data_IF_342088522015
#
_entry.id   IF_342088522015
#
_cell.length_a   1.000
_cell.length_b   1.000
_cell.length_c   1.000
_cell.angle_alpha   90.00
_cell.angle_beta   90.00
_cell.angle_gamma   90.00
#
_symmetry.space_group_name_H-M   'P 1'
#
loop_
_entity.id
_entity.type
_entity.pdbx_description
1 polymer ?
#
# COMPACT_ATOMS: atom_id res chain seq x y z
N UNK A 1 -0.24 -22.27 8.04
CA UNK A 1 0.02 -22.12 6.91
C UNK A 1 -1.62 -20.98 6.74
N UNK A 2 -2.26 -21.16 7.91
CA UNK A 2 -3.29 -19.76 8.22
C UNK A 2 -3.08 -18.34 8.10
N UNK A 3 -1.74 -18.35 8.03
CA UNK A 3 -1.57 -16.68 8.41
C UNK A 3 -0.80 -16.16 7.46
N UNK A 4 -0.24 -17.02 6.08
CA UNK A 4 0.24 -17.17 5.23
C UNK A 4 -0.42 -16.65 4.21
N UNK A 5 -1.89 -17.51 4.07
CA UNK A 5 -2.95 -17.15 3.26
C UNK A 5 -3.68 -16.13 3.59
N UNK A 6 -4.05 -15.50 4.91
CA UNK A 6 -4.81 -14.57 5.12
C UNK A 6 -3.79 -13.33 4.85
N UNK A 7 -2.41 -13.48 4.95
CA UNK A 7 -1.67 -12.03 4.34
C UNK A 7 -1.50 -12.17 2.95
N UNK A 8 -1.69 -13.08 2.36
CA UNK A 8 -1.34 -12.76 0.71
C UNK A 8 -2.95 -12.60 0.31
N UNK A 9 -4.07 -12.74 0.86
CA UNK A 9 -5.45 -12.72 0.68
C UNK A 9 -5.40 -11.06 0.78
N UNK A 10 -4.95 -10.37 1.29
CA UNK A 10 -5.52 -9.62 2.55
C UNK A 10 -4.66 -8.20 1.48
N UNK A 11 -3.15 -8.46 1.22
CA UNK A 11 -2.50 -7.81 0.65
C UNK A 11 -2.92 -7.87 -0.91
N UNK A 12 -3.18 -8.86 -1.80
CA UNK A 12 -4.18 -9.05 -2.84
C UNK A 12 -5.11 -7.80 -3.18
N UNK A 13 -5.90 -8.42 -2.09
CA UNK A 13 -7.25 -8.05 -1.72
C UNK A 13 -7.02 -6.30 -2.04
N UNK A 14 -6.57 -5.95 -0.78
CA UNK A 14 -6.44 -4.39 -0.77
C UNK A 14 -5.33 -3.42 -2.07
N UNK A 15 -5.11 -4.00 -3.21
CA UNK A 15 -4.37 -3.70 -4.45
C UNK A 15 -5.52 -3.78 -5.27
N UNK A 16 -6.53 -4.92 -5.48
CA UNK A 16 -7.29 -4.34 -6.12
C UNK A 16 -7.77 -3.90 -5.81
N UNK A 17 -8.43 -3.04 -4.47
CA UNK A 17 -9.61 -2.19 -4.45
C UNK A 17 -8.73 -0.91 -4.24
N UNK A 18 -7.35 -0.61 -4.18
CA UNK A 18 -6.71 0.59 -4.45
C UNK A 18 -6.82 0.80 -6.05
N UNK A 19 -6.65 0.13 -6.78
CA UNK A 19 -6.69 -0.16 -8.26
C UNK A 19 -8.55 0.39 -8.89
N UNK A 20 -9.30 0.22 -7.67
CA UNK A 20 -10.39 0.48 -7.74
C UNK A 20 -10.99 2.18 -7.56
N UNK A 21 -10.53 2.09 -6.17
CA UNK A 21 -10.60 3.68 -5.89
C UNK A 21 -9.28 4.56 -6.80
N UNK A 22 -8.44 4.42 -7.15
CA UNK A 22 -7.72 4.62 -8.16
C UNK A 22 -8.46 5.44 -9.44
N UNK A 23 -9.50 4.41 -9.82
CA UNK A 23 -10.00 4.83 -11.34
C UNK A 23 -11.31 5.54 -10.65
N UNK A 24 -11.86 5.58 -9.35
CA UNK A 24 -13.09 6.11 -9.23
C UNK A 24 -12.52 7.92 -8.57
N UNK A 25 -11.09 8.31 -8.60
CA UNK A 25 -10.59 9.39 -7.98
C UNK A 25 -10.76 9.55 -6.86
N UNK A 26 -11.39 8.42 -6.23
CA UNK A 26 -11.63 8.29 -4.49
C UNK A 26 -10.11 8.05 -3.55
N UNK A 27 -9.30 9.48 -3.33
CA UNK A 27 -8.30 9.72 -3.03
C UNK A 27 -7.85 9.33 -1.53
N UNK A 28 -9.09 9.30 -0.52
CA UNK A 28 -8.98 8.82 0.74
C UNK A 28 -8.76 7.30 0.43
N UNK A 29 -9.84 6.66 -0.03
CA UNK A 29 -9.76 4.95 -0.04
C UNK A 29 -8.24 4.61 -0.87
N UNK A 30 -7.56 5.69 -1.91
CA UNK A 30 -6.02 5.18 -2.48
C UNK A 30 -5.11 4.89 -1.41
N UNK A 31 -5.10 5.97 -0.47
CA UNK A 31 -4.02 6.61 0.72
C UNK A 31 -4.43 5.26 2.19
N UNK A 32 -5.34 5.27 2.22
CA UNK A 32 -5.48 3.98 3.14
C UNK A 32 -4.79 2.95 2.28
N UNK A 33 -5.53 2.29 1.26
CA UNK A 33 -5.08 0.80 0.50
C UNK A 33 -3.54 0.76 0.65
N UNK A 34 -3.00 1.71 0.08
CA UNK A 34 -1.61 2.00 -0.07
C UNK A 34 -0.45 1.93 1.23
N UNK A 35 -0.92 2.52 1.94
CA UNK A 35 -0.23 2.49 3.51
C UNK A 35 -0.60 1.01 4.34
N UNK A 36 -1.90 0.58 3.88
CA UNK A 36 -2.31 -0.68 4.61
C UNK A 36 -1.48 -1.89 3.73
N UNK A 37 -1.61 -1.65 2.18
CA UNK A 37 -0.40 -2.63 1.62
C UNK A 37 1.02 -2.80 2.36
N UNK A 38 1.47 -1.95 1.98
CA UNK A 38 2.72 -1.61 2.47
C UNK A 38 3.04 -2.05 4.04
N UNK A 39 2.02 -1.88 4.38
CA UNK A 39 2.37 -1.96 6.56
C UNK A 39 2.17 -3.64 6.73
N UNK A 40 1.40 -4.22 6.29
CA UNK A 40 1.22 -5.81 6.03
C UNK A 40 2.43 -6.36 5.52
N UNK A 41 2.61 -5.58 3.99
CA UNK A 41 3.88 -6.27 3.67
C UNK A 41 5.34 -6.15 4.42
N UNK A 42 5.21 -5.12 4.89
CA UNK A 42 6.40 -5.25 5.87
C UNK A 42 6.61 -6.21 6.85
N UNK A 43 5.64 -6.35 7.71
CA UNK A 43 5.35 -7.58 8.68
C UNK A 43 5.81 -9.01 8.12
N UNK A 44 5.57 -9.20 6.79
CA UNK A 44 6.03 -10.31 6.08
C UNK A 44 7.41 -10.15 5.61
N UNK A 45 8.38 -9.49 5.70
CA UNK A 45 9.57 -9.01 5.07
C UNK A 45 10.47 -9.91 6.48
N UNK A 46 11.16 -10.52 6.44
CA UNK A 46 12.01 -11.59 7.87
C UNK A 46 13.24 -10.28 8.07
N UNK A 47 13.06 -9.49 9.21
CA UNK A 47 13.55 -8.86 10.17
C UNK A 47 15.09 -8.09 9.87
N UNK A 48 16.00 -8.53 8.39
CA UNK A 48 17.03 -7.47 8.35
C UNK A 48 16.62 -6.42 8.11
N UNK A 49 15.52 -6.08 7.09
CA UNK A 49 15.23 -4.89 6.62
C UNK A 49 14.04 -3.78 7.36
N UNK A 50 13.81 -4.02 8.88
CA UNK A 50 12.76 -3.32 9.17
C UNK A 50 13.26 -4.26 10.56
N UNK A 51 13.73 -3.16 11.14
CA UNK A 51 14.35 -3.82 12.79
C UNK A 51 12.87 -2.84 13.78
N UNK A 52 12.36 -2.25 13.09
CA UNK A 52 11.19 -1.38 14.15
C UNK A 52 9.74 -1.72 13.63
N UNK A 53 8.79 -0.87 14.74
CA UNK A 53 7.59 -1.00 14.16
C UNK A 53 7.57 0.62 13.37
N UNK A 54 8.33 2.03 14.03
CA UNK A 54 8.45 3.25 14.09
C UNK A 54 8.72 3.39 12.27
N UNK A 55 9.83 2.65 12.01
CA UNK A 55 10.55 2.19 10.36
C UNK A 55 9.26 1.55 9.92
N UNK A 56 8.47 0.57 10.53
CA UNK A 56 7.49 0.16 9.28
C UNK A 56 6.48 1.26 8.86
N UNK A 57 6.06 1.86 9.77
CA UNK A 57 4.85 2.96 9.80
C UNK A 57 5.71 4.13 8.94
N UNK A 58 7.03 4.78 8.95
CA UNK A 58 8.06 5.80 7.92
C UNK A 58 7.86 5.13 6.78
N UNK A 59 7.80 3.67 6.28
CA UNK A 59 8.09 3.22 5.04
C UNK A 59 6.74 3.10 4.62
N UNK A 60 5.86 2.99 5.35
CA UNK A 60 4.41 2.55 4.80
C UNK A 60 3.66 4.14 4.42
N UNK A 61 4.08 4.93 5.11
CA UNK A 61 3.59 6.45 4.86
C UNK A 61 4.22 7.15 3.70
N UNK A 62 5.51 6.05 3.49
CA UNK A 62 6.42 7.01 2.14
C UNK A 62 5.81 6.22 0.62
N UNK A 63 5.37 5.10 1.16
CA UNK A 63 4.36 4.06 0.21
C UNK A 63 2.86 4.83 0.38
N UNK A 64 1.99 5.47 0.92
CA UNK A 64 1.00 6.18 0.60
C UNK A 64 1.35 7.29 -0.07
N UNK A 65 2.21 8.09 0.46
CA UNK A 65 2.86 9.48 -0.48
C UNK A 65 3.16 9.07 -1.54
N UNK A 66 3.87 8.46 -2.04
CA UNK A 66 4.06 7.29 -3.41
C UNK A 66 3.02 7.08 -4.52
N UNK A 67 1.95 6.98 -3.83
CA UNK A 67 0.38 6.24 -4.57
C UNK A 67 -0.13 7.34 -4.62
N UNK A 68 -0.32 8.73 -4.29
CA UNK A 68 -0.60 9.47 -4.21
C UNK A 68 -0.30 10.64 -5.06
N UNK A 69 1.39 10.37 -4.93
CA UNK A 69 2.25 11.54 -6.34
C UNK A 69 1.74 10.95 -7.69
N UNK A 70 2.18 9.38 -7.82
CA UNK A 70 2.28 9.00 -8.80
C UNK A 70 0.78 8.64 -9.67
N UNK A 71 -0.32 9.30 -8.69
CA UNK A 71 -1.90 9.21 -9.04
C UNK A 71 -2.33 10.51 -9.83
N UNK A 72 -1.13 11.53 -9.34
CA UNK A 72 -1.37 12.63 -9.85
C UNK A 72 -0.51 12.95 -11.62
N UNK A 73 0.68 12.19 -11.19
CA UNK A 73 1.64 11.95 -12.55
C UNK A 73 0.82 11.55 -13.71
N UNK A 74 0.36 10.20 -13.34
CA UNK A 74 -0.41 9.39 -14.22
C UNK A 74 -1.39 10.57 -15.07
N UNK A 75 -2.56 11.08 -14.06
CA UNK A 75 -3.57 12.30 -14.65
C UNK A 75 -2.49 13.12 -15.53
N UNK A 76 -1.35 13.41 -15.60
CA UNK A 76 -0.38 14.60 -16.69
C UNK A 76 -0.42 13.88 -17.55
N UNK A 77 0.12 11.98 -17.32
CA UNK A 77 0.45 11.70 -18.51
C UNK A 77 -0.12 11.16 -19.51
N UNK A 78 -1.50 11.08 -19.02
CA UNK A 78 -2.65 10.68 -19.82
C UNK A 78 -3.62 12.14 -20.22
N UNK A 79 -2.73 13.25 -19.98
CA UNK A 79 -3.95 14.28 -20.77
C UNK A 79 -3.74 13.86 -22.13
#
# INVERSE_FOLDING_TARGET
MKTLFLTGFTQVFLVVLNTYFIAKDFILGLLICGFLISYIWSHNVKKVAFGSEKQRVIYSLGAMCGSLAAFYFGKLLIK
#
